data_IF_222885617717
#
_entry.id   IF_222885617717
#
_cell.length_a   1.000
_cell.length_b   1.000
_cell.length_c   1.000
_cell.angle_alpha   90.00
_cell.angle_beta   90.00
_cell.angle_gamma   90.00
#
_symmetry.space_group_name_H-M   'P 1'
#
loop_
_entity.id
_entity.type
_entity.pdbx_description
1 polymer ?
#
# COMPACT_ATOMS: atom_id res chain seq x y z
N UNK A 1 -9.77 -9.63 3.17
CA UNK A 1 -8.92 -9.04 2.19
C UNK A 1 -7.77 -10.18 1.70
N UNK A 2 -7.83 -10.43 0.73
CA UNK A 2 -6.54 -11.18 0.09
C UNK A 2 -5.32 -10.98 -0.04
N UNK A 3 -4.38 -11.50 0.37
CA UNK A 3 -3.25 -11.19 0.58
C UNK A 3 -1.85 -12.26 -0.60
N UNK A 4 -0.97 -10.80 -1.37
CA UNK A 4 -0.30 -12.03 -2.68
C UNK A 4 1.20 -11.06 -2.04
N UNK A 5 2.27 -11.50 -1.74
CA UNK A 5 3.65 -11.47 -2.31
C UNK A 5 4.13 -11.85 -3.11
N UNK A 6 4.97 -10.25 -4.02
CA UNK A 6 5.60 -10.75 -4.73
C UNK A 6 7.45 -10.20 -4.55
N UNK A 7 7.98 -11.31 -4.42
CA UNK A 7 9.57 -10.84 -4.75
C UNK A 7 10.39 -10.65 -6.22
N UNK A 8 11.17 -9.85 -5.95
CA UNK A 8 11.95 -9.36 -6.80
C UNK A 8 13.41 -9.40 -6.53
N UNK A 9 14.42 -10.07 -7.25
CA UNK A 9 15.81 -10.34 -6.94
C UNK A 9 16.18 -10.03 -7.94
N UNK A 10 17.05 -9.12 -8.06
CA UNK A 10 18.36 -7.85 -8.79
C UNK A 10 19.81 -8.21 -8.34
N UNK A 11 20.64 -7.85 -9.58
CA UNK A 11 22.09 -8.29 -8.99
C UNK A 11 22.46 -6.65 -8.87
N UNK A 12 21.56 -5.55 -8.55
CA UNK A 12 22.03 -4.23 -8.39
C UNK A 12 20.98 -3.46 -7.65
N UNK A 13 21.54 -2.67 -6.95
CA UNK A 13 20.78 -1.88 -6.15
C UNK A 13 19.50 -0.84 -6.91
N UNK A 14 18.66 -1.49 -6.80
CA UNK A 14 17.26 -0.58 -7.51
C UNK A 14 17.12 -0.23 -5.78
N UNK A 15 16.74 1.00 -6.27
CA UNK A 15 16.31 2.77 -5.41
C UNK A 15 14.84 1.71 -4.73
N UNK A 16 13.97 1.79 -3.98
CA UNK A 16 12.45 1.72 -3.70
C UNK A 16 11.77 3.08 -3.52
N UNK A 17 12.21 4.23 -3.34
CA UNK A 17 11.83 5.59 -3.39
C UNK A 17 10.84 5.79 -4.57
N UNK A 18 11.48 5.40 -5.80
CA UNK A 18 11.00 5.70 -7.00
C UNK A 18 9.95 4.92 -7.71
N UNK A 19 9.46 3.83 -7.51
CA UNK A 19 8.77 2.79 -8.02
C UNK A 19 7.35 2.29 -8.12
N UNK A 20 6.72 3.09 -6.90
CA UNK A 20 5.72 3.14 -6.28
C UNK A 20 4.36 3.18 -7.59
N UNK A 21 4.81 4.11 -8.85
CA UNK A 21 4.16 4.75 -9.98
C UNK A 21 4.31 3.12 -11.13
N UNK A 22 5.21 2.78 -11.17
CA UNK A 22 5.50 1.24 -11.62
C UNK A 22 4.58 0.37 -11.41
N UNK A 23 5.11 -0.07 -9.80
CA UNK A 23 4.30 -0.76 -9.33
C UNK A 23 3.17 -1.00 -9.33
N UNK A 24 2.38 -0.16 -9.29
CA UNK A 24 1.40 0.31 -9.34
C UNK A 24 0.70 -0.41 -10.59
N UNK A 25 1.08 0.03 -12.00
CA UNK A 25 1.20 -0.22 -12.90
C UNK A 25 0.90 -1.09 -13.38
N UNK A 26 2.02 -2.07 -13.23
CA UNK A 26 2.30 -3.55 -13.00
C UNK A 26 0.86 -4.47 -12.15
N UNK A 27 0.90 -3.77 -11.07
CA UNK A 27 -0.08 -4.30 -10.14
C UNK A 27 -1.77 -4.33 -10.88
N UNK A 28 -1.85 -3.27 -11.53
CA UNK A 28 -3.28 -3.35 -12.07
C UNK A 28 -3.21 -4.19 -13.14
N UNK A 29 -1.48 -3.77 -14.10
CA UNK A 29 -1.40 -4.93 -15.18
C UNK A 29 -1.69 -6.46 -15.01
N UNK A 30 -0.98 -7.11 -14.03
CA UNK A 30 -1.15 -8.60 -13.77
C UNK A 30 -2.66 -8.86 -12.78
N UNK A 31 -3.75 -8.38 -12.26
CA UNK A 31 -4.67 -8.11 -11.40
C UNK A 31 -6.23 -7.30 -11.61
N UNK A 32 -5.74 -7.36 -13.34
CA UNK A 32 -6.82 -6.46 -14.30
C UNK A 32 -8.54 -7.44 -13.71
N UNK A 33 -9.98 -6.49 -13.73
CA UNK A 33 -9.84 -5.21 -13.94
C UNK A 33 -9.67 -4.61 -12.54
N UNK A 34 -8.94 -5.19 -11.66
CA UNK A 34 -8.61 -4.52 -10.41
C UNK A 34 -7.78 -2.93 -9.96
N UNK A 35 -8.37 -1.91 -9.61
CA UNK A 35 -7.77 -0.56 -9.55
C UNK A 35 -7.03 -0.41 -8.43
N UNK A 36 -6.06 0.83 -8.04
CA UNK A 36 -5.23 0.46 -6.44
C UNK A 36 -5.96 2.07 -5.89
N UNK A 37 -6.84 1.10 -5.14
CA UNK A 37 -7.30 2.27 -3.98
C UNK A 37 -6.38 2.91 -2.99
N UNK A 38 -5.35 2.32 -2.80
CA UNK A 38 -4.58 3.05 -1.14
C UNK A 38 -3.06 2.19 -1.17
N UNK A 39 -2.13 2.81 -0.70
CA UNK A 39 -0.64 1.92 -0.63
C UNK A 39 0.07 2.72 0.60
N UNK A 40 0.97 1.63 1.28
CA UNK A 40 1.65 1.55 2.44
C UNK A 40 2.84 1.74 2.06
N UNK A 41 4.07 2.22 2.32
CA UNK A 41 5.02 2.27 2.55
C UNK A 41 5.71 2.00 3.91
N UNK A 42 5.87 0.86 4.01
CA UNK A 42 6.22 -0.01 5.25
C UNK A 42 8.00 0.70 6.08
N UNK A 43 8.28 0.89 5.25
CA UNK A 43 9.72 1.63 5.79
C UNK A 43 9.28 2.81 6.53
N UNK A 44 9.12 4.04 6.06
CA UNK A 44 8.55 5.53 6.60
C UNK A 44 7.21 5.73 7.22
N UNK A 45 6.27 4.51 7.28
CA UNK A 45 4.78 4.56 7.57
C UNK A 45 4.27 5.84 6.49
N UNK A 46 4.87 5.71 5.49
CA UNK A 46 3.97 6.74 4.31
C UNK A 46 2.76 5.98 3.85
N UNK A 47 1.62 6.43 4.02
CA UNK A 47 0.33 5.67 3.37
C UNK A 47 -0.80 6.92 3.19
N UNK A 48 -1.41 6.86 2.14
CA UNK A 48 -2.90 7.56 1.63
C UNK A 48 -4.24 7.05 2.16
N UNK A 49 -4.95 7.45 3.14
CA UNK A 49 -6.09 7.01 3.69
C UNK A 49 -6.77 7.66 3.37
N UNK A 50 -8.09 7.70 3.25
CA UNK A 50 -9.22 8.31 3.37
C UNK A 50 -9.52 9.53 3.83
N UNK A 51 -8.85 9.03 5.10
CA UNK A 51 -8.57 10.75 6.04
C UNK A 51 -7.90 11.93 5.85
N UNK A 52 -6.90 11.16 5.10
CA UNK A 52 -5.60 12.35 4.40
C UNK A 52 -5.76 13.10 3.81
N UNK A 53 -6.74 12.42 2.78
CA UNK A 53 -7.18 13.29 0.98
C UNK A 53 -8.41 14.20 1.84
N UNK A 54 -9.38 13.90 2.48
CA UNK A 54 -10.37 14.53 3.46
C UNK A 54 -9.69 15.94 4.21
N UNK A 55 -8.27 15.55 4.34
CA UNK A 55 -7.42 16.82 5.05
C UNK A 55 -7.96 16.66 6.28
N UNK A 56 -8.35 15.11 7.20
CA UNK A 56 -8.45 14.54 8.14
C UNK A 56 -7.05 14.68 8.76
N UNK A 57 -7.48 14.85 10.56
CA UNK A 57 -5.69 13.73 11.31
C UNK A 57 -6.17 12.54 10.64
N UNK A 58 -5.37 11.46 10.46
CA UNK A 58 -5.08 10.17 10.03
C UNK A 58 -5.27 9.47 11.91
N UNK A 59 -5.66 8.75 11.73
CA UNK A 59 -6.54 7.61 12.73
C UNK A 59 -5.10 6.49 12.96
N UNK A 60 -4.55 7.01 11.69
CA UNK A 60 -3.78 4.89 11.59
C UNK A 60 -2.35 5.46 12.37
N UNK A 61 -1.89 6.33 12.62
CA UNK A 61 -0.79 6.94 12.65
C UNK A 61 -0.93 7.80 14.64
N UNK A 62 -0.14 6.79 15.28
CA UNK A 62 -0.14 7.02 16.68
C UNK A 62 0.97 8.36 17.18
N UNK A 63 0.40 8.93 18.13
CA UNK A 63 1.41 9.90 18.49
C UNK A 63 2.78 9.84 18.61
N UNK A 64 3.33 8.55 18.85
CA UNK A 64 4.54 7.97 18.81
C UNK A 64 4.90 7.62 17.86
N UNK A 65 4.17 8.01 16.49
CA UNK A 65 4.53 7.37 15.01
C UNK A 65 4.47 6.55 14.77
N UNK A 66 3.92 5.22 16.09
CA UNK A 66 3.80 4.11 15.38
C UNK A 66 2.85 3.58 14.39
N UNK A 67 2.72 3.02 13.24
CA UNK A 67 1.84 2.79 12.07
C UNK A 67 0.46 1.37 13.01
N UNK A 68 -0.51 1.60 12.81
CA UNK A 68 -1.45 0.62 12.74
C UNK A 68 -1.70 -0.06 11.43
N UNK A 69 -1.23 -0.65 11.13
CA UNK A 69 -1.20 -1.70 9.88
C UNK A 69 -2.93 -1.94 9.90
N UNK A 70 -3.52 -2.91 10.90
CA UNK A 70 -4.88 -3.53 11.08
C UNK A 70 -5.89 -2.57 10.88
N UNK A 71 -6.12 -0.91 11.58
CA UNK A 71 -6.65 -0.08 11.43
C UNK A 71 -7.01 0.81 10.06
N UNK A 72 -5.27 0.29 9.80
CA UNK A 72 -5.32 1.30 8.12
C UNK A 72 -5.98 -0.02 6.95
N UNK A 73 -5.96 -1.00 6.87
CA UNK A 73 -6.65 -2.40 6.14
C UNK A 73 -8.14 -2.28 6.48
N UNK A 74 -8.76 -2.29 7.91
CA UNK A 74 -10.25 -2.10 7.80
C UNK A 74 -10.62 -1.16 7.62
N UNK A 75 -9.96 0.11 7.73
CA UNK A 75 -10.21 1.02 6.96
C UNK A 75 -10.59 1.47 5.05
N UNK A 76 -9.47 0.43 4.73
CA UNK A 76 -9.96 -0.02 3.65
C UNK A 76 -10.48 -0.38 2.79
N UNK A 77 -10.21 -1.88 3.57
CA UNK A 77 -11.67 -2.58 3.28
C UNK A 77 -13.32 -2.14 3.52
N UNK A 78 -13.35 -1.18 4.51
CA UNK A 78 -14.46 -0.49 4.45
C UNK A 78 -15.04 0.37 3.57
N UNK A 79 -13.74 1.75 3.49
CA UNK A 79 -14.66 2.69 2.81
C UNK A 79 -13.93 2.47 1.31
N UNK A 80 -12.84 1.93 0.76
CA UNK A 80 -12.47 1.69 -0.28
C UNK A 80 -12.92 0.52 -1.26
N UNK A 81 -13.29 -0.51 -0.21
CA UNK A 81 -13.57 -1.54 -0.65
C UNK A 81 -12.76 -2.51 -1.52
N UNK A 82 -11.44 -2.38 -0.70
CA UNK A 82 -10.50 -2.86 -1.14
C UNK A 82 -10.59 -4.27 -0.09
N UNK A 83 -9.69 -5.15 -1.72
CA UNK A 83 -10.18 -6.53 -1.63
C UNK A 83 -9.31 -7.57 -1.37
N UNK A 84 -7.71 -7.07 -1.99
CA UNK A 84 -6.85 -7.80 -2.57
C UNK A 84 -5.52 -6.57 -1.86
N UNK A 85 -4.67 -7.50 -1.17
CA UNK A 85 -3.42 -6.28 -0.85
C UNK A 85 -1.87 -7.29 -1.79
N UNK A 86 -1.59 -6.43 -2.27
CA UNK A 86 -0.23 -7.32 -2.67
C UNK A 86 1.31 -6.26 -2.14
N UNK A 87 1.97 -7.08 -1.78
CA UNK A 87 3.26 -6.94 -0.87
C UNK A 87 4.67 -6.65 -1.60
N UNK A 88 5.18 -6.20 -1.73
CA UNK A 88 6.26 -5.69 -2.64
C UNK A 88 7.51 -6.19 -1.51
N UNK A 89 8.03 -6.88 -1.70
CA UNK A 89 9.14 -7.44 -0.37
C UNK A 89 10.27 -6.62 -0.78
N UNK A 90 10.98 -6.30 -1.57
CA UNK A 90 12.15 -5.55 -1.98
C UNK A 90 12.18 -3.99 -1.85
N UNK A 91 10.67 -3.75 -1.90
CA UNK A 91 10.54 -2.45 -1.70
C UNK A 91 9.94 -1.58 -0.32
N UNK A 92 9.51 -2.80 0.42
CA UNK A 92 8.74 -2.59 1.42
C UNK A 92 7.46 -2.02 1.31
N UNK A 93 6.95 -2.45 0.12
CA UNK A 93 5.65 -1.75 -0.36
C UNK A 93 4.06 -2.56 -0.39
N UNK A 94 3.39 -1.94 0.19
CA UNK A 94 1.87 -2.77 0.23
C UNK A 94 0.70 -2.13 -0.91
N UNK A 95 0.40 -2.68 -1.53
CA UNK A 95 -0.53 -1.54 -2.66
C UNK A 95 -1.94 -2.38 -2.38
N UNK A 96 -2.74 -1.87 -2.30
CA UNK A 96 -4.36 -2.17 -2.09
C UNK A 96 -5.30 -1.85 -3.26
N UNK A 97 -5.87 -2.83 -3.68
CA UNK A 97 -6.84 -3.01 -4.80
C UNK A 97 -7.84 -3.28 -4.52
N UNK A 98 -8.79 -2.78 -5.11
CA UNK A 98 -10.58 -3.20 -5.21
C UNK A 98 -11.14 -3.37 -6.69
#
# INVERSE_FOLDING_TARGET
MEKIEVHITSDGDSRPSEIISDLRTVTEALFHPMQMCGFLDESDSMHLCPQIERRQTCPHVSDDKTFNHESYRKTLERERKASLRVYYSHANLSLYLT
#
